data_IF_853616586755
#
_entry.id   IF_853616586755
#
_cell.length_a   1.000
_cell.length_b   1.000
_cell.length_c   1.000
_cell.angle_alpha   90.00
_cell.angle_beta   90.00
_cell.angle_gamma   90.00
#
_symmetry.space_group_name_H-M   'P 1'
#
loop_
_entity.id
_entity.type
_entity.pdbx_description
1 polymer ?
#
# COMPACT_ATOMS: atom_id res chain seq x y z
N UNK A 1 -12.23 -21.33 14.27
CA UNK A 1 -10.75 -20.25 14.01
C UNK A 1 -9.61 -20.65 15.15
N UNK A 2 -9.80 -20.46 16.39
CA UNK A 2 -8.84 -20.93 17.42
C UNK A 2 -7.94 -22.43 17.14
N UNK A 3 -8.97 -23.34 16.80
CA UNK A 3 -8.37 -25.00 16.46
C UNK A 3 -7.37 -24.61 15.00
N UNK A 4 -7.66 -24.22 14.06
CA UNK A 4 -6.61 -24.02 13.08
C UNK A 4 -5.72 -22.95 12.96
N UNK A 5 -5.84 -21.77 13.79
CA UNK A 5 -4.77 -20.88 14.38
C UNK A 5 -3.64 -22.22 15.66
N UNK A 6 -4.17 -22.90 16.35
CA UNK A 6 -2.96 -23.44 17.14
C UNK A 6 -2.37 -24.53 15.88
N UNK A 7 -2.96 -25.73 15.16
CA UNK A 7 -2.57 -26.35 14.24
C UNK A 7 -1.08 -25.56 13.43
N UNK A 8 -1.58 -24.18 12.84
CA UNK A 8 -0.57 -23.87 11.60
C UNK A 8 0.43 -23.33 12.71
N UNK A 9 1.68 -23.40 11.87
CA UNK A 9 2.99 -22.98 12.10
C UNK A 9 3.53 -22.20 12.10
N UNK A 10 2.99 -21.22 10.73
CA UNK A 10 3.44 -20.42 9.61
C UNK A 10 2.02 -19.39 9.80
N UNK A 11 2.43 -18.04 9.74
CA UNK A 11 1.40 -16.71 9.64
C UNK A 11 1.38 -16.13 8.56
N UNK A 12 1.70 -16.11 7.32
CA UNK A 12 1.61 -14.79 6.38
C UNK A 12 0.65 -13.89 6.52
N UNK A 13 1.01 -12.49 6.93
CA UNK A 13 0.52 -11.35 6.62
C UNK A 13 0.91 -10.41 5.77
N UNK A 14 0.06 -10.15 4.47
CA UNK A 14 0.60 -9.50 3.37
C UNK A 14 -0.47 -7.84 3.22
N UNK A 15 0.37 -6.89 3.17
CA UNK A 15 0.00 -5.68 3.00
C UNK A 15 0.01 -5.26 4.25
N UNK A 16 0.42 -5.51 5.37
CA UNK A 16 0.54 -5.22 6.55
C UNK A 16 1.33 -3.78 6.86
N UNK A 17 1.76 -3.36 6.35
CA UNK A 17 2.30 -1.41 6.36
C UNK A 17 0.76 -0.62 6.42
N UNK A 18 -0.19 -1.22 5.98
CA UNK A 18 -1.51 -0.36 5.95
C UNK A 18 -2.16 -0.55 7.35
N UNK A 19 -1.25 -1.69 8.48
CA UNK A 19 -2.14 -2.16 9.53
C UNK A 19 -1.78 -1.26 10.52
N UNK A 20 -2.46 -0.73 11.51
CA UNK A 20 -1.83 -0.27 12.49
C UNK A 20 -1.20 -0.86 13.83
N UNK A 21 -0.22 -0.59 14.10
CA UNK A 21 0.82 -1.81 15.11
C UNK A 21 -0.01 -1.96 15.83
N UNK A 22 -1.44 -1.39 16.58
CA UNK A 22 -2.21 -2.14 17.73
C UNK A 22 -2.84 -3.46 17.11
N UNK A 23 -3.14 -3.11 16.20
CA UNK A 23 -3.57 -4.51 14.97
C UNK A 23 -2.94 -6.00 15.24
N UNK A 24 -1.59 -5.58 15.09
CA UNK A 24 0.03 -6.19 15.44
C UNK A 24 0.11 -6.95 16.76
N UNK A 25 -0.10 -5.82 17.67
CA UNK A 25 -0.15 -6.35 19.15
C UNK A 25 -1.27 -7.55 19.59
N UNK A 26 -2.32 -6.72 18.91
CA UNK A 26 -3.51 -7.60 19.11
C UNK A 26 -3.36 -8.95 18.84
N UNK A 27 -3.14 -9.12 17.64
CA UNK A 27 -2.85 -10.53 16.93
C UNK A 27 -1.59 -11.25 18.02
N UNK A 28 -0.66 -10.78 18.29
CA UNK A 28 0.41 -11.03 19.02
C UNK A 28 -0.31 -12.36 20.23
N UNK A 29 -1.01 -10.71 21.12
CA UNK A 29 -2.22 -11.65 22.76
C UNK A 29 -2.75 -12.80 22.17
N UNK A 30 -3.51 -12.56 21.06
CA UNK A 30 -4.39 -13.64 20.67
C UNK A 30 -3.83 -15.12 20.54
N UNK A 31 -2.19 -14.59 20.00
CA UNK A 31 -1.81 -16.15 19.87
C UNK A 31 -0.86 -16.83 20.68
N UNK A 32 -0.59 -15.84 21.61
CA UNK A 32 0.01 -16.11 23.08
C UNK A 32 -1.13 -16.75 24.27
N UNK A 33 -1.94 -16.11 24.06
CA UNK A 33 -3.47 -16.40 24.75
C UNK A 33 -4.00 -18.25 23.95
N UNK A 34 -3.85 -18.37 23.22
CA UNK A 34 -4.15 -19.31 22.41
C UNK A 34 -3.46 -20.69 22.58
N UNK A 35 -2.03 -20.00 22.53
CA UNK A 35 -0.92 -21.33 22.71
C UNK A 35 -0.22 -21.52 24.08
N UNK A 36 -1.25 -20.48 24.82
CA UNK A 36 -0.49 -20.44 26.62
C UNK A 36 1.08 -20.83 26.09
N UNK A 37 1.23 -19.34 25.88
CA UNK A 37 3.21 -19.34 25.79
C UNK A 37 3.28 -17.92 25.74
N UNK A 38 4.10 -17.62 26.51
CA UNK A 38 4.77 -15.99 26.40
C UNK A 38 5.47 -15.69 25.37
N UNK A 39 5.85 -16.61 24.68
CA UNK A 39 6.97 -16.21 23.02
C UNK A 39 6.13 -15.42 22.46
N UNK A 40 6.91 -14.51 21.69
CA UNK A 40 6.20 -13.71 20.68
C UNK A 40 5.21 -14.68 19.59
N UNK A 41 4.28 -13.83 19.65
CA UNK A 41 2.96 -14.53 18.16
C UNK A 41 2.63 -16.14 18.94
N UNK A 42 3.07 -16.42 20.14
CA UNK A 42 2.96 -17.71 21.11
C UNK A 42 3.55 -19.01 20.60
N UNK A 43 4.41 -18.28 20.07
CA UNK A 43 6.02 -19.08 19.25
C UNK A 43 5.65 -19.60 17.86
N UNK A 44 4.60 -18.91 17.06
CA UNK A 44 4.43 -19.04 15.82
C UNK A 44 5.52 -18.31 14.54
N UNK A 45 5.75 -19.20 14.02
CA UNK A 45 6.55 -18.30 12.68
C UNK A 45 5.69 -17.51 12.02
N UNK A 46 5.81 -16.10 11.91
CA UNK A 46 5.34 -14.77 11.38
C UNK A 46 5.84 -14.18 10.40
N UNK A 47 5.31 -13.72 9.26
CA UNK A 47 6.04 -13.54 8.08
C UNK A 47 5.18 -12.21 7.72
N UNK A 48 5.80 -10.85 7.89
CA UNK A 48 4.58 -9.57 7.35
C UNK A 48 5.58 -9.21 5.80
N UNK A 49 4.50 -8.83 4.88
CA UNK A 49 4.95 -8.56 3.72
C UNK A 49 4.41 -7.58 3.41
N UNK A 50 4.84 -6.59 2.64
CA UNK A 50 3.95 -5.31 2.60
C UNK A 50 5.33 -4.06 1.76
N UNK A 51 4.76 -3.14 0.93
CA UNK A 51 5.21 -1.80 0.78
C UNK A 51 5.21 -0.84 1.69
N UNK A 52 6.21 0.11 2.21
CA UNK A 52 6.53 0.99 2.69
C UNK A 52 6.31 2.62 1.87
N UNK A 53 6.06 2.57 0.67
CA UNK A 53 5.80 3.66 -0.62
C UNK A 53 4.65 3.49 -0.26
N UNK A 54 3.53 2.72 0.38
CA UNK A 54 2.56 2.68 0.18
C UNK A 54 1.68 3.46 1.35
N UNK A 55 0.50 3.63 1.24
CA UNK A 55 -0.36 4.47 2.18
C UNK A 55 -0.14 4.12 2.97
N UNK A 56 -0.16 5.07 5.14
CA UNK A 56 0.05 5.26 6.00
C UNK A 56 -1.31 4.77 6.51
N UNK A 57 -1.32 4.24 7.37
CA UNK A 57 -2.68 3.55 8.64
C UNK A 57 -3.56 4.55 8.77
N UNK A 58 -4.69 4.27 8.19
CA UNK A 58 -5.97 5.09 8.34
C UNK A 58 -6.23 5.46 9.67
N UNK A 59 -5.44 6.33 10.33
CA UNK A 59 -6.23 7.14 11.75
C UNK A 59 -7.24 8.11 11.50
N UNK A 60 -8.69 7.83 11.82
CA UNK A 60 -9.81 9.16 12.17
C UNK A 60 -9.45 10.33 12.67
N UNK A 61 -9.11 11.72 11.90
CA UNK A 61 -9.35 12.66 13.05
C UNK A 61 -8.07 12.62 13.10
N UNK A 62 -6.50 12.22 12.92
CA UNK A 62 -5.29 11.73 13.62
C UNK A 62 -4.22 12.99 12.79
N UNK A 63 -3.50 13.22 13.88
CA UNK A 63 -2.36 14.69 13.41
C UNK A 63 -1.23 13.79 12.88
N UNK A 64 -0.77 14.58 11.77
CA UNK A 64 0.45 13.60 11.43
C UNK A 64 1.73 12.61 12.01
N UNK A 65 1.55 13.14 13.66
CA UNK A 65 2.53 12.48 14.67
C UNK A 65 1.73 11.19 14.96
N UNK A 66 0.15 12.11 15.21
CA UNK A 66 -0.27 10.25 15.90
C UNK A 66 -0.19 9.14 14.41
N UNK A 67 -0.48 9.65 13.22
CA UNK A 67 -0.31 8.55 12.08
C UNK A 67 0.75 7.77 12.15
N UNK A 68 2.01 8.66 12.24
CA UNK A 68 3.51 8.15 12.36
C UNK A 68 3.29 7.23 13.70
N UNK A 69 3.10 6.99 14.93
CA UNK A 69 2.67 6.55 16.06
C UNK A 69 2.38 5.43 16.04
N UNK A 70 1.40 5.07 14.64
CA UNK A 70 0.62 4.00 14.23
C UNK A 70 0.65 3.22 13.29
N UNK A 71 1.98 3.59 12.75
CA UNK A 71 2.66 2.66 11.94
C UNK A 71 3.13 1.80 12.56
N UNK A 72 3.85 0.60 11.87
CA UNK A 72 4.23 -0.94 12.00
C UNK A 72 5.71 -0.94 13.15
N UNK A 73 5.88 0.22 12.38
CA UNK A 73 7.93 1.10 12.52
C UNK A 73 7.63 0.90 14.16
N UNK A 74 6.69 1.81 14.86
CA UNK A 74 6.76 2.66 15.99
C UNK A 74 5.79 0.69 16.64
N UNK A 75 5.69 0.08 16.52
CA UNK A 75 5.16 -1.21 17.59
C UNK A 75 6.62 -1.60 18.58
N UNK A 76 6.17 -1.79 19.65
CA UNK A 76 7.28 -2.62 20.70
C UNK A 76 7.85 -4.31 19.97
N UNK A 77 6.71 -4.11 19.40
CA UNK A 77 7.28 -5.82 18.26
C UNK A 77 8.02 -5.68 17.54
N UNK A 78 8.44 -4.44 16.70
CA UNK A 78 8.84 -4.18 15.61
C UNK A 78 10.62 -4.63 16.01
N UNK A 79 11.10 -4.82 16.33
CA UNK A 79 12.45 -5.14 17.27
C UNK A 79 12.36 -6.63 17.35
N UNK A 80 11.48 -7.65 17.25
CA UNK A 80 11.72 -8.86 17.19
C UNK A 80 11.84 -9.02 15.80
N UNK A 81 11.53 -8.58 14.59
CA UNK A 81 11.30 -8.84 13.44
C UNK A 81 12.88 -8.69 12.58
N UNK A 82 12.96 -10.04 12.11
CA UNK A 82 14.45 -9.95 10.89
C UNK A 82 13.50 -9.23 9.91
N UNK A 83 14.68 -8.18 8.89
CA UNK A 83 14.06 -7.35 7.53
C UNK A 83 14.55 -8.26 6.68
N UNK A 84 13.94 -7.88 5.57
CA UNK A 84 14.23 -8.17 3.97
C UNK A 84 13.68 -7.42 3.12
N UNK A 85 14.49 -7.22 2.55
CA UNK A 85 13.94 -6.41 1.28
C UNK A 85 14.11 -6.87 -0.03
N UNK A 86 13.08 -6.64 -0.95
CA UNK A 86 13.27 -7.34 -2.16
C UNK A 86 13.51 -6.08 -3.22
N UNK A 87 14.48 -6.33 -3.97
CA UNK A 87 14.83 -5.23 -5.07
C UNK A 87 14.71 -5.52 -6.37
N UNK A 88 14.22 -7.04 -6.91
CA UNK A 88 13.71 -6.77 -8.34
C UNK A 88 12.43 -6.68 -8.69
N UNK A 89 12.03 -5.93 -9.71
CA UNK A 89 11.01 -5.51 -9.77
C UNK A 89 10.68 -6.85 -11.20
N UNK A 90 9.32 -7.04 -10.91
CA UNK A 90 8.96 -8.34 -11.64
C UNK A 90 7.87 -8.29 -12.57
N UNK A 91 7.15 -7.41 -12.07
CA UNK A 91 6.47 -6.98 -13.45
C UNK A 91 6.16 -5.71 -14.18
N UNK A 92 7.33 -5.10 -13.94
CA UNK A 92 8.06 -4.21 -15.36
C UNK A 92 8.18 -5.23 -16.85
N UNK A 93 7.73 -4.92 -17.78
CA UNK A 93 8.37 -5.47 -18.86
C UNK A 93 10.11 -4.58 -19.27
N UNK A 94 10.48 -5.49 -19.88
CA UNK A 94 11.63 -4.58 -20.68
C UNK A 94 11.81 -3.26 -20.76
N UNK A 95 10.80 -2.84 -21.86
CA UNK A 95 10.21 -1.18 -22.28
C UNK A 95 9.64 -0.42 -21.14
N UNK A 96 9.40 -0.69 -19.97
CA UNK A 96 8.41 0.23 -18.92
C UNK A 96 9.54 0.55 -18.52
N UNK A 97 11.34 -0.22 -18.47
CA UNK A 97 12.22 0.49 -17.55
C UNK A 97 12.28 2.21 -16.90
N UNK A 98 11.73 2.60 -17.59
CA UNK A 98 12.08 4.50 -17.39
C UNK A 98 10.83 4.60 -16.36
N UNK A 99 9.71 4.09 -16.83
CA UNK A 99 8.39 4.36 -15.67
C UNK A 99 8.83 3.74 -14.49
N UNK A 100 9.28 2.35 -14.52
CA UNK A 100 9.24 2.21 -13.35
C UNK A 100 10.58 2.55 -12.25
N UNK A 101 11.51 3.34 -13.00
CA UNK A 101 12.49 3.75 -12.38
C UNK A 101 11.87 5.35 -11.73
N UNK A 102 11.08 5.45 -12.55
CA UNK A 102 10.44 6.82 -11.76
C UNK A 102 9.47 6.83 -11.05
N UNK A 103 8.30 5.88 -11.00
CA UNK A 103 7.72 5.54 -9.71
C UNK A 103 8.64 4.79 -8.46
N UNK A 104 9.90 4.03 -8.70
CA UNK A 104 10.51 4.29 -7.44
C UNK A 104 11.03 5.53 -7.07
N UNK A 105 11.63 6.47 -7.73
CA UNK A 105 11.92 7.39 -7.28
C UNK A 105 10.83 8.76 -6.67
N UNK A 106 9.66 8.25 -7.13
CA UNK A 106 8.49 8.99 -6.43
C UNK A 106 8.30 8.10 -4.87
N UNK A 107 7.95 6.93 -5.08
CA UNK A 107 7.68 6.11 -3.66
C UNK A 107 8.93 6.37 -2.93
N UNK A 108 10.45 6.78 -3.11
CA UNK A 108 11.27 6.96 -2.47
C UNK A 108 11.54 8.49 -1.86
N UNK A 109 10.72 9.36 -2.42
CA UNK A 109 10.42 10.71 -2.30
C UNK A 109 11.50 11.50 -2.64
N UNK A 110 12.17 11.04 -3.67
CA UNK A 110 13.52 11.11 -4.51
C UNK A 110 13.25 12.29 -5.61
N UNK A 111 12.21 12.12 -5.88
CA UNK A 111 12.45 13.24 -7.28
C UNK A 111 12.46 14.59 -7.35
N UNK A 112 13.21 15.08 -7.68
CA UNK A 112 13.66 16.79 -8.08
C UNK A 112 12.52 17.38 -8.92
N UNK A 113 12.14 18.44 -8.19
CA UNK A 113 10.83 19.30 -9.55
C UNK A 113 12.16 20.19 -9.87
N UNK A 114 12.10 20.99 -11.28
CA UNK A 114 12.82 21.57 -12.26
C UNK A 114 12.95 23.01 -11.62
N UNK A 115 11.57 23.07 -11.50
CA UNK A 115 10.81 24.47 -11.15
C UNK A 115 10.83 25.11 -9.84
N UNK A 116 12.32 24.32 -8.75
CA UNK A 116 11.57 25.13 -7.28
C UNK A 116 10.16 25.40 -6.22
N UNK A 117 8.99 23.73 -7.05
CA UNK A 117 8.25 23.74 -6.43
C UNK A 117 8.34 23.56 -4.98
N UNK A 118 7.17 23.25 -4.16
CA UNK A 118 7.29 23.15 -2.53
C UNK A 118 7.57 21.46 -2.68
N UNK A 119 8.32 20.98 -1.56
CA UNK A 119 8.57 19.65 -1.36
C UNK A 119 7.55 18.31 -1.26
N UNK A 120 6.09 18.69 -1.65
CA UNK A 120 4.75 17.94 -1.51
C UNK A 120 4.45 17.99 -3.17
N UNK A 121 5.27 18.22 -4.29
CA UNK A 121 4.91 18.52 -5.43
C UNK A 121 5.89 17.70 -6.02
N UNK A 122 5.24 16.97 -6.80
CA UNK A 122 5.46 16.30 -8.17
C UNK A 122 5.82 16.40 -9.22
N UNK A 123 6.47 16.18 -10.31
CA UNK A 123 6.22 16.44 -11.77
C UNK A 123 5.89 14.81 -12.13
N UNK A 124 4.67 15.04 -13.17
CA UNK A 124 4.70 13.56 -13.50
C UNK A 124 4.68 13.53 -15.07
N UNK A 125 5.36 11.99 -15.26
CA UNK A 125 6.28 12.25 -16.74
C UNK A 125 4.76 12.86 -17.70
N UNK A 126 5.22 13.67 -18.70
CA UNK A 126 4.33 13.90 -20.31
C UNK A 126 3.26 12.88 -20.53
N UNK A 127 4.03 11.68 -20.97
CA UNK A 127 2.93 10.29 -21.23
C UNK A 127 1.88 10.24 -20.33
N UNK A 128 2.15 10.46 -19.12
CA UNK A 128 0.76 9.93 -18.51
C UNK A 128 -0.24 10.78 -18.02
N UNK A 129 -0.35 12.48 -18.70
CA UNK A 129 -0.93 13.30 -19.14
C UNK A 129 -1.96 13.26 -20.15
N UNK A 130 -3.19 14.00 -19.65
CA UNK A 130 -3.90 13.41 -20.68
C UNK A 130 -3.85 15.13 -20.49
N UNK A 131 -4.24 16.15 -22.18
CA UNK A 131 -4.45 17.60 -22.11
C UNK A 131 -6.04 17.90 -22.08
N UNK A 132 -6.57 17.36 -22.95
CA UNK A 132 -8.06 17.45 -23.58
C UNK A 132 -9.20 16.25 -22.21
N UNK A 133 -9.71 16.23 -22.93
CA UNK A 133 -11.25 15.30 -22.28
C UNK A 133 -10.22 13.66 -22.14
N UNK A 134 -10.38 13.30 -21.03
CA UNK A 134 -9.81 12.01 -20.46
C UNK A 134 -11.06 11.15 -20.87
N UNK A 135 -11.94 11.52 -20.87
CA UNK A 135 -13.35 10.97 -21.53
C UNK A 135 -13.29 10.67 -23.08
N UNK A 136 -12.68 11.21 -23.33
CA UNK A 136 -12.56 10.67 -24.93
C UNK A 136 -11.33 10.45 -25.46
N UNK A 137 -10.31 10.38 -24.53
CA UNK A 137 -9.23 10.01 -25.07
C UNK A 137 -8.95 8.06 -24.65
N UNK A 138 -9.59 8.00 -23.28
CA UNK A 138 -10.03 6.58 -22.50
C UNK A 138 -10.87 5.94 -23.57
N UNK A 139 -11.97 6.61 -24.03
CA UNK A 139 -13.28 6.13 -24.46
C UNK A 139 -13.51 6.12 -25.99
N UNK A 140 -12.89 6.85 -27.13
CA UNK A 140 -12.49 6.99 -27.96
C UNK A 140 -13.94 6.87 -28.84
N UNK A 141 -15.01 7.39 -28.30
CA UNK A 141 -16.48 7.18 -28.29
C UNK A 141 -17.26 5.85 -28.19
N UNK A 142 -16.48 4.77 -27.71
CA UNK A 142 -17.69 3.56 -27.35
C UNK A 142 -17.55 3.46 -25.92
N UNK A 143 -18.44 3.87 -25.30
CA UNK A 143 -18.39 3.55 -23.75
C UNK A 143 -19.54 2.24 -23.43
N UNK A 144 -20.00 1.92 -24.47
CA UNK A 144 -21.00 0.82 -24.65
C UNK A 144 -20.70 -0.22 -24.56
N UNK A 145 -19.42 -0.44 -25.12
CA UNK A 145 -18.08 -2.31 -25.36
C UNK A 145 -18.08 -2.35 -24.36
N UNK A 146 -18.68 -3.39 -23.24
CA UNK A 146 -18.39 -3.71 -22.23
C UNK A 146 -17.24 -4.41 -22.06
N UNK A 147 -16.80 -5.21 -23.47
CA UNK A 147 -15.30 -6.05 -23.33
C UNK A 147 -14.28 -5.50 -23.10
N UNK A 148 -14.23 -4.36 -23.99
CA UNK A 148 -13.31 -2.89 -24.18
C UNK A 148 -12.88 -2.37 -22.88
N UNK A 149 -13.97 -2.36 -21.93
CA UNK A 149 -14.81 -1.56 -20.62
C UNK A 149 -13.74 -2.24 -19.39
N UNK A 150 -14.19 -3.68 -19.59
CA UNK A 150 -13.87 -4.85 -18.33
C UNK A 150 -12.53 -4.54 -17.42
N UNK A 151 -11.76 -4.02 -18.70
CA UNK A 151 -10.19 -4.46 -18.15
C UNK A 151 -9.78 -2.58 -17.54
N UNK A 152 -10.64 -1.62 -17.55
CA UNK A 152 -10.34 -0.46 -17.18
C UNK A 152 -11.17 0.20 -15.94
N UNK A 153 -9.99 0.82 -15.05
CA UNK A 153 -10.36 1.51 -13.91
C UNK A 153 -10.54 3.12 -13.72
N UNK A 154 -11.47 3.44 -12.87
CA UNK A 154 -11.25 5.04 -12.74
C UNK A 154 -11.07 5.11 -11.31
N UNK A 155 -9.81 5.79 -11.11
CA UNK A 155 -9.56 6.32 -9.42
C UNK A 155 -9.44 7.60 -9.42
N UNK A 156 -10.60 7.90 -8.14
CA UNK A 156 -10.69 9.33 -7.73
C UNK A 156 -10.11 9.29 -6.09
N UNK A 157 -9.34 10.74 -6.47
CA UNK A 157 -8.79 10.95 -4.92
C UNK A 157 -9.79 10.83 -3.70
N UNK A 158 -11.14 11.16 -3.65
CA UNK A 158 -11.92 11.27 -2.80
C UNK A 158 -12.89 10.29 -3.44
N UNK A 159 -13.58 9.67 -2.38
CA UNK A 159 -15.25 9.30 -2.63
C UNK A 159 -16.26 10.19 -3.18
N UNK A 160 -16.42 11.14 -2.65
CA UNK A 160 -17.30 12.41 -3.37
C UNK A 160 -16.92 12.43 -4.99
N UNK A 161 -16.12 12.47 -5.04
CA UNK A 161 -15.74 12.88 -6.94
C UNK A 161 -15.86 11.66 -7.31
N UNK A 162 -15.50 10.35 -7.15
CA UNK A 162 -15.85 9.27 -7.54
C UNK A 162 -17.53 9.09 -7.79
N UNK A 163 -18.03 9.49 -6.84
CA UNK A 163 -19.97 9.54 -6.71
C UNK A 163 -20.15 10.03 -7.98
N UNK A 164 -19.65 11.29 -8.07
CA UNK A 164 -20.21 12.18 -9.03
C UNK A 164 -19.86 12.00 -10.96
N UNK A 165 -19.00 10.78 -10.86
CA UNK A 165 -18.60 10.33 -12.00
C UNK A 165 -20.02 8.97 -12.18
N UNK A 166 -20.23 8.70 -11.22
CA UNK A 166 -21.61 7.15 -11.18
C UNK A 166 -22.83 7.66 -11.82
N UNK A 167 -23.05 8.44 -11.35
CA UNK A 167 -24.10 9.54 -11.21
C UNK A 167 -24.07 9.67 -12.97
#
# INVERSE_FOLDING_TARGET
>A
MGRVLKAEKLIIWDECTMTPHHALSAVDRLLRDLMNSDLTFGGKFSVLGGDWRQILPVAVHANRTTIIKTCLKNSPLWSTFKQFSLFRNMRTEPDEQDFADWLLHLGNGSLTNNCQLGEDIVEIPGECGVRDSIVDEMFRSSVTDMEYMSGKAYLCPKNKDFLKIKE
#
